data_IF_704370537447
#
_entry.id   IF_704370537447
#
_cell.length_a   1.000
_cell.length_b   1.000
_cell.length_c   1.000
_cell.angle_alpha   90.00
_cell.angle_beta   90.00
_cell.angle_gamma   90.00
#
_symmetry.space_group_name_H-M   'P 1'
#
loop_
_entity.id
_entity.type
_entity.pdbx_description
1 polymer ?
#
# COMPACT_ATOMS: atom_id res chain seq x y z
N UNK A 1 -37.67 -23.46 68.51
CA UNK A 1 -37.58 -24.17 66.68
C UNK A 1 -38.94 -23.91 65.69
N UNK A 2 -38.55 -23.26 64.81
CA UNK A 2 -38.66 -23.47 63.34
C UNK A 2 -37.45 -22.92 63.23
N UNK A 3 -37.59 -23.34 61.67
CA UNK A 3 -36.22 -23.70 60.37
C UNK A 3 -36.20 -22.21 60.15
N UNK A 4 -34.90 -21.70 59.30
CA UNK A 4 -34.67 -20.94 58.88
C UNK A 4 -34.24 -21.24 57.15
N UNK A 5 -35.18 -21.11 56.61
CA UNK A 5 -34.88 -21.20 54.85
C UNK A 5 -34.68 -20.13 53.94
N UNK A 6 -33.05 -19.96 54.12
CA UNK A 6 -32.81 -18.48 53.38
C UNK A 6 -33.24 -18.94 51.85
N UNK A 7 -33.84 -17.98 51.15
CA UNK A 7 -34.09 -17.99 50.15
C UNK A 7 -33.27 -17.21 49.09
N UNK A 8 -32.40 -17.39 48.03
CA UNK A 8 -31.51 -16.65 47.70
C UNK A 8 -32.00 -15.95 46.03
N UNK A 9 -32.30 -14.73 46.27
CA UNK A 9 -32.72 -13.89 45.03
C UNK A 9 -31.46 -13.69 44.13
N UNK A 10 -31.83 -14.13 43.19
CA UNK A 10 -30.64 -14.16 42.06
C UNK A 10 -31.01 -12.79 41.25
N UNK A 11 -30.18 -11.62 41.34
CA UNK A 11 -30.98 -10.61 40.34
C UNK A 11 -30.14 -10.61 39.23
N UNK A 12 -30.92 -10.66 38.29
CA UNK A 12 -30.20 -10.76 36.60
C UNK A 12 -30.20 -9.37 36.38
N UNK A 13 -29.20 -8.33 36.32
CA UNK A 13 -29.15 -7.37 36.03
C UNK A 13 -28.15 -7.14 34.32
N UNK A 14 -29.27 -7.03 33.43
CA UNK A 14 -28.86 -7.10 32.22
C UNK A 14 -28.16 -5.89 31.99
N UNK A 15 -27.14 -5.71 31.88
CA UNK A 15 -26.08 -4.80 31.41
C UNK A 15 -26.29 -4.76 29.82
N UNK A 16 -27.02 -3.35 29.17
CA UNK A 16 -27.32 -2.94 27.70
C UNK A 16 -25.68 -2.86 27.48
N UNK A 17 -25.10 -3.68 26.29
CA UNK A 17 -24.45 -3.17 25.43
C UNK A 17 -24.30 -2.09 25.05
N UNK A 18 -23.77 -0.91 25.40
CA UNK A 18 -23.25 0.34 24.66
C UNK A 18 -22.24 0.00 23.32
N UNK A 19 -23.21 0.73 22.41
CA UNK A 19 -22.14 0.10 21.15
C UNK A 19 -21.40 1.45 20.87
N UNK A 20 -19.94 0.60 20.87
CA UNK A 20 -18.24 1.78 20.82
C UNK A 20 -18.75 2.77 19.56
N UNK A 21 -18.72 3.68 20.11
CA UNK A 21 -18.99 4.84 18.56
C UNK A 21 -16.98 5.41 18.18
N UNK A 22 -16.72 4.11 17.68
CA UNK A 22 -15.13 4.35 17.44
C UNK A 22 -15.19 4.96 15.87
N UNK A 23 -16.21 5.30 15.35
CA UNK A 23 -16.56 6.41 14.18
C UNK A 23 -16.04 7.16 14.74
N UNK A 24 -16.15 8.13 15.66
CA UNK A 24 -16.24 9.43 16.03
C UNK A 24 -14.52 10.12 16.53
N UNK A 25 -13.77 9.12 16.38
CA UNK A 25 -12.30 9.53 16.43
C UNK A 25 -11.59 9.20 15.31
N UNK A 26 -11.99 8.34 14.31
CA UNK A 26 -11.29 8.21 13.00
C UNK A 26 -11.59 9.03 11.85
N UNK A 27 -12.75 10.35 12.34
CA UNK A 27 -12.61 11.37 11.11
C UNK A 27 -11.54 12.38 11.37
N UNK A 28 -12.07 12.59 12.39
CA UNK A 28 -10.48 13.80 12.73
C UNK A 28 -9.14 13.32 12.50
N UNK A 29 -8.92 11.74 12.94
CA UNK A 29 -7.34 11.09 12.55
C UNK A 29 -7.12 11.12 11.01
N UNK A 30 -8.19 10.67 10.27
CA UNK A 30 -8.10 10.75 9.06
C UNK A 30 -7.53 12.26 8.04
N UNK A 31 -8.74 13.33 8.70
CA UNK A 31 -8.26 14.52 7.88
C UNK A 31 -6.83 15.04 8.89
N UNK A 32 -6.36 14.27 10.08
CA UNK A 32 -4.87 15.27 10.26
C UNK A 32 -4.34 14.53 9.34
N UNK A 33 -4.34 13.17 8.88
CA UNK A 33 -3.49 11.71 7.89
C UNK A 33 -3.46 12.77 6.90
N UNK A 34 -4.91 13.15 6.34
CA UNK A 34 -4.82 13.75 4.76
C UNK A 34 -3.83 15.21 5.42
N UNK A 35 -4.24 15.97 6.10
CA UNK A 35 -3.55 17.24 6.22
C UNK A 35 -2.01 17.18 6.45
N UNK A 36 -1.64 16.24 7.03
CA UNK A 36 0.29 15.93 7.03
C UNK A 36 1.02 15.01 5.93
N UNK A 37 -0.24 14.35 5.38
CA UNK A 37 0.35 13.70 4.04
C UNK A 37 0.62 14.85 2.68
N UNK A 38 -0.65 15.69 2.80
CA UNK A 38 -0.78 16.86 1.58
C UNK A 38 0.59 18.00 1.97
N UNK A 39 0.80 18.47 3.23
CA UNK A 39 2.12 19.04 3.97
C UNK A 39 3.14 18.24 3.30
N UNK A 40 3.50 17.14 3.37
CA UNK A 40 4.45 16.73 2.91
C UNK A 40 4.65 16.14 1.36
N UNK A 41 3.49 15.93 0.64
CA UNK A 41 3.63 15.58 -0.95
C UNK A 41 3.14 17.05 -1.65
N UNK A 42 2.66 18.27 -1.22
CA UNK A 42 2.53 19.46 -1.87
C UNK A 42 3.38 20.19 -2.22
N UNK A 43 4.05 19.72 -3.42
CA UNK A 43 5.19 20.25 -4.18
C UNK A 43 5.83 19.68 -5.61
N UNK A 44 5.34 18.51 -5.73
CA UNK A 44 6.13 17.72 -6.51
C UNK A 44 5.01 16.95 -8.26
N UNK A 45 3.75 17.12 -7.35
CA UNK A 45 2.66 16.90 -8.20
C UNK A 45 2.63 17.61 -9.17
N UNK A 46 2.48 18.80 -9.19
CA UNK A 46 2.55 20.58 -10.07
C UNK A 46 3.82 19.93 -11.00
N UNK A 47 5.05 19.31 -10.55
CA UNK A 47 6.21 20.19 -11.68
C UNK A 47 6.05 18.70 -12.76
N UNK A 48 5.67 17.14 -12.30
CA UNK A 48 5.58 16.51 -13.04
C UNK A 48 4.56 16.52 -14.57
N UNK A 49 3.48 17.23 -14.12
CA UNK A 49 3.02 17.48 -14.83
C UNK A 49 2.93 18.38 -15.93
N UNK A 50 3.99 19.64 -15.35
CA UNK A 50 4.78 20.43 -16.62
C UNK A 50 5.79 19.85 -17.20
N UNK A 51 6.53 18.96 -16.73
CA UNK A 51 7.76 18.35 -17.72
C UNK A 51 7.33 17.68 -18.57
N UNK A 52 6.43 16.96 -18.42
CA UNK A 52 5.99 15.90 -19.79
C UNK A 52 5.44 16.09 -20.80
N UNK A 53 5.50 17.58 -21.15
CA UNK A 53 5.29 18.34 -22.24
C UNK A 53 6.07 17.89 -23.65
N UNK A 54 7.11 16.96 -23.67
CA UNK A 54 7.94 17.08 -24.92
C UNK A 54 7.29 16.96 -26.08
N UNK A 55 8.46 17.42 -26.85
CA UNK A 55 7.47 18.05 -28.37
C UNK A 55 7.80 16.21 -29.51
N UNK A 56 6.74 16.07 -29.83
CA UNK A 56 6.66 14.67 -31.10
C UNK A 56 7.74 15.58 -32.21
N UNK A 57 9.43 15.18 -32.73
CA UNK A 57 10.03 15.41 -33.33
C UNK A 57 9.18 14.65 -34.79
N UNK A 58 9.19 15.90 -36.13
CA UNK A 58 8.50 15.84 -37.15
C UNK A 58 9.76 15.49 -38.00
N UNK A 59 10.09 14.89 -38.92
CA UNK A 59 10.88 14.23 -40.32
C UNK A 59 10.03 14.40 -41.38
N UNK A 60 10.42 15.14 -42.29
CA UNK A 60 9.63 15.03 -43.89
C UNK A 60 8.14 15.04 -43.96
N UNK A 61 8.32 15.88 -44.64
CA UNK A 61 8.14 16.51 -46.31
C UNK A 61 8.03 17.86 -47.34
N UNK A 62 9.08 17.42 -48.04
CA UNK A 62 9.00 19.01 -48.74
C UNK A 62 8.04 19.44 -49.97
N UNK A 63 7.46 20.21 -50.48
CA UNK A 63 6.98 20.95 -51.06
C UNK A 63 6.56 22.33 -51.28
N UNK A 64 6.84 23.34 -51.63
CA UNK A 64 6.23 24.35 -52.37
C UNK A 64 5.55 25.77 -51.59
N UNK A 65 6.38 26.47 -52.26
CA UNK A 65 6.34 28.08 -51.54
C UNK A 65 5.01 28.60 -52.10
N UNK A 66 4.37 29.54 -51.79
CA UNK A 66 3.14 30.09 -51.77
C UNK A 66 2.68 31.79 -50.94
N UNK A 67 3.62 32.76 -51.79
CA UNK A 67 3.57 33.64 -51.24
C UNK A 67 2.31 34.34 -52.01
N UNK A 68 0.86 34.79 -50.84
CA UNK A 68 0.03 36.26 -50.90
C UNK A 68 0.37 36.74 -49.89
N UNK A 69 -0.26 38.54 -50.30
CA UNK A 69 -0.63 39.25 -48.78
C UNK A 69 -1.11 40.20 -49.18
N UNK A 70 -1.86 40.86 -48.21
CA UNK A 70 -2.76 41.90 -47.67
C UNK A 70 -2.71 42.03 -45.76
N UNK A 71 -2.17 42.84 -45.83
CA UNK A 71 -1.82 44.57 -45.50
C UNK A 71 -2.78 45.40 -44.83
N UNK A 72 -2.69 46.12 -44.06
CA UNK A 72 -3.03 47.50 -43.50
C UNK A 72 -4.81 46.95 -42.48
N UNK A 73 -4.68 48.63 -41.48
CA UNK A 73 -4.27 48.95 -40.61
C UNK A 73 -5.22 49.70 -39.61
N UNK A 74 -4.76 50.62 -38.84
CA UNK A 74 -5.36 51.59 -37.98
C UNK A 74 -6.94 51.32 -36.89
N UNK A 75 -7.16 51.86 -36.30
CA UNK A 75 -6.52 52.95 -35.07
C UNK A 75 -7.48 53.43 -34.05
N UNK A 76 -7.24 53.75 -32.68
CA UNK A 76 -8.14 54.37 -31.70
C UNK A 76 -9.29 53.56 -31.60
N UNK A 77 -10.01 54.88 -29.92
CA UNK A 77 -9.77 55.37 -29.54
C UNK A 77 -9.83 55.15 -27.55
N UNK A 78 -9.51 55.54 -26.53
CA UNK A 78 -9.45 55.52 -25.18
C UNK A 78 -11.03 55.90 -24.88
N UNK A 79 -11.58 55.85 -23.79
CA UNK A 79 -11.19 56.62 -22.01
C UNK A 79 -11.65 55.27 -21.04
N UNK A 80 -10.33 55.49 -20.09
CA UNK A 80 -9.92 56.67 -19.13
C UNK A 80 -11.23 57.14 -18.16
N UNK A 81 -10.44 56.77 -16.81
CA UNK A 81 -11.22 57.85 -15.73
C UNK A 81 -10.57 57.44 -14.48
N UNK A 82 -9.66 58.08 -13.71
CA UNK A 82 -9.05 57.81 -12.35
C UNK A 82 -8.93 59.42 -11.53
N UNK A 83 -9.53 59.50 -10.02
CA UNK A 83 -8.22 60.31 -9.26
C UNK A 83 -8.29 59.58 -7.93
N UNK A 84 -6.93 59.47 -7.80
CA UNK A 84 -5.94 60.68 -7.20
C UNK A 84 -6.68 61.24 -5.81
N UNK A 85 -5.65 61.79 -4.93
CA UNK A 85 -4.34 61.40 -3.87
C UNK A 85 -4.97 61.59 -2.57
N UNK A 86 -4.31 60.87 -1.95
CA UNK A 86 -2.45 61.41 -1.93
C UNK A 86 -2.05 61.33 -0.38
N UNK A 87 -0.89 60.72 0.09
CA UNK A 87 -0.02 61.09 0.72
C UNK A 87 0.67 61.83 2.14
N UNK A 88 1.61 61.16 2.84
CA UNK A 88 2.21 61.83 3.88
C UNK A 88 3.53 60.42 4.35
N UNK A 89 4.60 60.56 4.72
CA UNK A 89 5.49 59.87 4.98
C UNK A 89 6.61 60.22 6.26
N UNK A 90 6.51 59.30 7.10
CA UNK A 90 7.96 59.58 8.08
C UNK A 90 8.40 57.72 8.55
N UNK A 91 9.52 57.32 8.75
CA UNK A 91 10.82 57.91 9.12
C UNK A 91 11.67 57.18 9.76
N UNK A 92 12.66 56.47 9.23
CA UNK A 92 13.30 55.62 9.90
C UNK A 92 14.62 56.11 10.71
N UNK A 93 15.15 55.52 12.11
CA UNK A 93 16.41 55.23 12.74
C UNK A 93 16.06 54.95 14.16
N UNK A 94 17.89 54.55 14.71
CA UNK A 94 17.65 53.83 15.73
C UNK A 94 18.41 54.78 16.95
N UNK A 95 18.52 53.88 18.41
CA UNK A 95 19.80 53.39 18.98
C UNK A 95 19.44 53.22 20.68
N UNK A 96 20.36 52.37 20.98
CA UNK A 96 19.97 52.03 22.79
C UNK A 96 18.72 51.72 23.34
N UNK A 97 19.52 50.69 24.27
CA UNK A 97 20.35 50.23 24.92
C UNK A 97 20.33 49.69 26.37
N UNK A 98 20.93 48.45 26.83
CA UNK A 98 21.57 48.27 28.22
C UNK A 98 20.44 47.70 29.19
N UNK A 99 20.99 46.45 29.60
CA UNK A 99 20.69 45.81 30.69
C UNK A 99 19.55 45.58 31.99
N UNK A 100 19.22 44.53 32.59
CA UNK A 100 20.11 43.29 33.04
C UNK A 100 19.58 42.91 34.04
N UNK A 101 20.29 42.15 35.06
CA UNK A 101 20.05 41.21 36.28
C UNK A 101 19.30 39.82 36.09
N UNK A 102 19.68 38.71 36.53
CA UNK A 102 20.87 37.98 37.32
C UNK A 102 20.78 37.06 37.66
N UNK A 103 22.32 36.42 37.43
CA UNK A 103 22.67 34.80 37.74
C UNK A 103 22.75 35.07 39.56
N UNK A 104 21.58 33.71 40.03
CA UNK A 104 22.25 33.07 41.34
C UNK A 104 22.77 31.68 40.91
N UNK A 105 24.31 31.37 41.28
CA UNK A 105 24.74 29.93 41.69
C UNK A 105 24.73 30.12 43.01
N UNK A 106 24.73 28.98 44.05
CA UNK A 106 24.67 28.74 45.45
C UNK A 106 25.40 27.21 45.13
N UNK A 107 26.89 26.86 45.83
CA UNK A 107 27.15 25.74 46.12
C UNK A 107 27.92 25.54 47.38
N UNK A 108 27.85 24.44 48.17
CA UNK A 108 28.45 23.61 49.49
C UNK A 108 27.00 23.26 49.90
N UNK A 109 27.78 21.82 50.88
CA UNK A 109 28.58 21.58 51.08
C UNK A 109 28.84 20.21 51.99
N UNK A 110 29.55 19.27 51.87
CA UNK A 110 30.35 18.03 52.50
C UNK A 110 28.78 17.25 53.20
N UNK A 111 29.39 15.91 53.46
CA UNK A 111 30.37 14.91 53.69
C UNK A 111 29.91 12.79 53.47
N UNK A 112 30.89 12.28 52.93
CA UNK A 112 31.43 11.24 52.67
C UNK A 112 29.89 10.38 53.16
N UNK A 113 30.80 8.84 52.77
CA UNK A 113 31.45 7.79 52.54
C UNK A 113 30.96 6.19 52.67
N UNK A 114 31.44 6.20 51.11
CA UNK A 114 31.73 4.43 50.67
C UNK A 114 31.34 3.41 51.33
N UNK A 115 30.06 2.56 50.51
CA UNK A 115 30.60 1.40 50.53
C UNK A 115 30.60 0.46 48.96
N UNK A 116 31.23 -0.39 48.42
CA UNK A 116 31.82 -0.94 47.26
C UNK A 116 30.39 -2.17 46.57
N UNK A 117 30.61 -2.09 45.42
CA UNK A 117 30.12 -2.65 44.16
C UNK A 117 29.94 -2.88 42.97
N UNK A 118 30.31 -2.89 41.95
CA UNK A 118 31.29 -4.24 41.45
C UNK A 118 31.20 -4.14 40.24
N UNK A 119 30.52 -3.61 38.71
CA UNK A 119 30.69 -4.16 37.54
C UNK A 119 31.01 -2.78 36.46
N UNK A 120 32.15 -3.30 36.07
CA UNK A 120 32.50 -2.26 34.66
C UNK A 120 31.09 -2.67 34.04
N UNK A 121 30.20 -1.16 33.69
CA UNK A 121 29.55 -0.69 32.08
C UNK A 121 30.82 0.12 31.06
N UNK A 122 31.38 -0.21 30.84
CA UNK A 122 31.86 0.49 29.43
C UNK A 122 30.74 0.60 28.42
N UNK A 123 30.49 1.45 28.66
CA UNK A 123 29.38 2.23 27.61
C UNK A 123 30.22 2.40 26.27
N UNK A 124 30.73 1.11 24.90
CA UNK A 124 30.90 1.47 24.35
C UNK A 124 29.92 2.34 22.71
N UNK A 125 29.71 3.37 22.94
CA UNK A 125 28.51 4.09 21.97
C UNK A 125 28.95 3.32 20.50
N UNK A 126 28.61 2.41 20.01
CA UNK A 126 29.31 1.75 18.43
C UNK A 126 27.30 1.88 18.06
N UNK A 127 27.59 3.17 17.65
CA UNK A 127 26.24 3.65 17.01
C UNK A 127 26.45 3.20 15.22
N UNK A 128 26.28 1.90 15.19
CA UNK A 128 25.86 1.56 13.98
C UNK A 128 24.45 0.05 14.24
N UNK A 129 23.56 0.25 14.49
CA UNK A 129 22.28 -0.15 14.52
C UNK A 129 22.40 -1.04 13.51
N UNK A 130 22.75 -2.29 14.11
CA UNK A 130 21.73 -3.25 13.10
C UNK A 130 20.08 -3.34 13.17
N UNK A 131 19.58 -3.32 12.16
CA UNK A 131 17.89 -3.37 12.02
C UNK A 131 17.47 -4.86 12.63
N UNK A 132 16.39 -5.10 13.14
CA UNK A 132 15.22 -6.11 13.45
C UNK A 132 15.85 -7.38 12.66
N UNK A 133 17.00 -8.05 13.33
CA UNK A 133 17.00 -9.36 12.58
C UNK A 133 15.70 -10.82 13.30
N UNK A 134 15.25 -11.49 12.62
CA UNK A 134 13.56 -12.33 12.66
C UNK A 134 14.38 -13.83 12.37
N UNK A 135 14.42 -14.93 12.92
CA UNK A 135 14.83 -16.05 12.77
C UNK A 135 13.23 -17.10 12.72
N UNK A 136 12.90 -16.76 11.69
CA UNK A 136 11.61 -17.57 11.07
C UNK A 136 11.55 -17.82 9.67
N UNK A 137 11.45 -19.34 9.41
CA UNK A 137 11.22 -19.61 7.71
C UNK A 137 9.82 -19.15 6.93
N UNK A 138 9.29 -18.43 7.57
CA UNK A 138 8.16 -17.27 7.29
C UNK A 138 8.60 -15.93 6.74
N UNK A 139 9.59 -15.37 7.58
CA UNK A 139 10.36 -14.05 6.68
C UNK A 139 11.13 -14.51 5.17
N UNK A 140 11.17 -13.42 4.53
CA UNK A 140 11.46 -13.44 3.20
C UNK A 140 12.86 -13.44 3.04
N UNK A 141 13.53 -14.44 2.51
CA UNK A 141 15.04 -14.31 2.65
C UNK A 141 15.35 -13.09 1.45
N UNK A 142 16.67 -12.97 1.60
CA UNK A 142 17.35 -12.27 0.85
C UNK A 142 17.81 -12.79 -0.40
N UNK A 143 17.92 -12.37 -1.68
CA UNK A 143 18.53 -13.31 -2.71
C UNK A 143 19.67 -12.70 -3.68
N UNK A 144 20.41 -13.70 -3.83
CA UNK A 144 21.84 -13.20 -4.42
C UNK A 144 21.71 -12.10 -5.42
N UNK A 145 20.71 -11.94 -6.28
CA UNK A 145 20.39 -11.13 -7.52
C UNK A 145 19.44 -10.77 -7.06
N UNK A 146 19.17 -9.28 -7.14
CA UNK A 146 18.02 -8.40 -7.22
C UNK A 146 17.05 -7.83 -8.48
N UNK A 147 15.99 -8.46 -8.39
CA UNK A 147 14.86 -7.93 -9.35
C UNK A 147 14.87 -6.57 -10.39
N UNK A 148 14.29 -6.46 -11.45
CA UNK A 148 13.89 -5.65 -12.12
C UNK A 148 12.16 -4.85 -11.27
N UNK A 149 12.13 -4.03 -11.92
CA UNK A 149 10.26 -3.79 -11.97
C UNK A 149 9.57 -4.20 -12.67
N UNK A 150 9.90 -5.11 -13.80
CA UNK A 150 9.29 -6.46 -14.38
C UNK A 150 8.49 -7.41 -13.84
N UNK A 151 9.22 -7.75 -12.36
CA UNK A 151 8.74 -8.98 -11.74
C UNK A 151 7.83 -8.38 -10.93
N UNK A 152 7.64 -7.21 -10.84
CA UNK A 152 6.13 -6.27 -10.37
C UNK A 152 5.02 -6.45 -11.44
N UNK A 153 5.07 -6.60 -12.27
CA UNK A 153 4.04 -6.52 -13.61
C UNK A 153 2.66 -7.29 -13.22
N UNK A 154 2.78 -8.23 -12.66
CA UNK A 154 1.68 -9.09 -12.40
C UNK A 154 1.20 -8.79 -10.60
N UNK A 155 1.97 -7.78 -10.19
CA UNK A 155 1.61 -7.97 -8.50
C UNK A 155 0.90 -7.02 -8.71
N UNK A 156 0.37 -6.86 -7.46
CA UNK A 156 -0.97 -5.75 -6.19
C UNK A 156 -0.76 -5.46 -4.99
N UNK A 157 0.22 -3.85 -5.11
CA UNK A 157 0.16 -3.51 -3.79
C UNK A 157 -1.27 -3.04 -2.81
N UNK A 158 -1.69 -3.43 -2.24
CA UNK A 158 -2.54 -3.14 -0.94
C UNK A 158 -1.85 -2.60 0.30
N UNK A 159 -2.32 -1.38 0.15
CA UNK A 159 -2.29 -0.52 1.67
C UNK A 159 -3.01 0.78 1.80
N UNK A 160 -2.14 1.60 3.08
CA UNK A 160 -2.67 2.70 3.80
C UNK A 160 -1.68 3.99 3.50
N UNK A 161 -2.15 4.72 3.99
CA UNK A 161 -1.16 5.90 3.53
C UNK A 161 0.76 5.99 3.32
N UNK A 162 0.87 4.77 3.81
CA UNK A 162 1.94 4.32 4.01
C UNK A 162 2.61 3.71 2.65
N UNK A 163 1.49 2.75 2.12
CA UNK A 163 1.61 2.45 0.47
C UNK A 163 1.60 3.31 -0.29
N UNK A 164 0.46 4.31 0.22
CA UNK A 164 0.49 5.75 -1.16
C UNK A 164 1.42 6.51 -1.15
N UNK A 165 2.52 6.89 -0.05
CA UNK A 165 3.59 7.13 -0.29
C UNK A 165 4.83 6.47 -0.87
N UNK A 166 4.95 5.28 -0.20
CA UNK A 166 5.66 4.49 -1.31
C UNK A 166 5.39 4.17 -2.58
N UNK A 167 4.02 4.53 -3.37
CA UNK A 167 3.93 4.49 -4.46
C UNK A 167 4.03 5.40 -5.52
N UNK A 168 4.08 6.24 -4.57
CA UNK A 168 4.16 8.41 -5.38
C UNK A 168 5.78 8.48 -5.11
N UNK A 169 6.45 8.11 -4.13
CA UNK A 169 8.19 8.09 -3.92
C UNK A 169 9.09 7.41 -4.23
N UNK A 170 8.54 6.32 -4.39
CA UNK A 170 10.13 4.96 -4.69
C UNK A 170 10.33 4.90 -5.89
N UNK A 171 9.97 5.52 -6.77
CA UNK A 171 10.31 5.31 -8.06
C UNK A 171 9.76 4.06 -8.48
N UNK A 172 8.89 3.17 -8.38
CA UNK A 172 8.42 2.03 -8.90
C UNK A 172 7.51 2.32 -10.56
N UNK A 173 7.42 1.14 -10.74
CA UNK A 173 7.07 1.58 -12.38
C UNK A 173 6.37 0.64 -12.76
N UNK A 174 5.54 -0.61 -11.92
CA UNK A 174 5.35 -1.51 -12.26
C UNK A 174 4.53 -1.71 -11.42
N UNK A 175 3.55 -2.86 -11.20
CA UNK A 175 2.11 -3.41 -10.43
C UNK A 175 0.97 -2.47 -10.39
N UNK A 176 -0.18 -3.08 -10.05
CA UNK A 176 -1.57 -2.34 -9.47
C UNK A 176 -1.69 -1.81 -8.31
N UNK A 177 -1.79 -0.66 -7.46
CA UNK A 177 -2.25 -0.40 -6.41
C UNK A 177 -3.77 -0.18 -6.04
N UNK A 178 -3.88 -0.74 -4.87
CA UNK A 178 -5.26 -0.73 -4.17
C UNK A 178 -4.61 -0.17 -3.03
N UNK A 179 -4.73 0.99 -2.78
CA UNK A 179 -4.67 1.99 -1.65
C UNK A 179 -5.71 2.82 -1.17
N UNK A 180 -5.46 3.05 0.11
CA UNK A 180 -6.61 4.57 0.63
C UNK A 180 -5.85 4.69 1.99
N UNK A 181 -5.96 6.10 2.05
CA UNK A 181 -5.36 6.87 3.45
C UNK A 181 -6.39 6.58 4.41
N UNK A 182 -6.16 5.68 5.40
CA UNK A 182 -6.09 5.61 6.71
C UNK A 182 -7.40 4.33 6.56
N UNK A 183 -6.74 3.09 5.20
CA UNK A 183 -7.69 1.95 5.16
C UNK A 183 -6.75 1.11 6.43
N UNK A 184 -7.78 0.34 6.93
CA UNK A 184 -7.45 -0.74 7.44
C UNK A 184 -7.82 -2.09 7.34
N UNK A 185 -7.36 -3.21 7.98
CA UNK A 185 -7.49 -4.43 8.23
C UNK A 185 -9.03 -4.71 8.10
N UNK A 186 -10.10 -4.02 8.55
CA UNK A 186 -11.44 -4.14 9.04
C UNK A 186 -12.38 -3.42 7.47
N UNK A 187 -11.43 -3.17 6.54
CA UNK A 187 -12.05 -1.74 5.29
C UNK A 187 -11.85 -2.66 4.22
N UNK A 188 -11.78 -4.11 3.94
CA UNK A 188 -11.58 -4.89 2.98
C UNK A 188 -12.77 -4.95 1.74
N UNK A 189 -13.83 -4.66 2.51
CA UNK A 189 -15.33 -4.65 1.84
C UNK A 189 -15.73 -3.46 1.79
N UNK A 190 -15.25 -2.30 2.17
CA UNK A 190 -15.60 -0.55 1.75
C UNK A 190 -15.02 -0.14 0.51
N UNK A 191 -15.86 0.06 -0.39
CA UNK A 191 -15.37 1.14 -1.51
C UNK A 191 -14.65 2.40 -1.23
N UNK A 192 -13.47 2.44 -0.94
CA UNK A 192 -12.39 3.26 -0.83
C UNK A 192 -11.33 3.86 -1.38
N UNK A 193 -11.14 2.52 -2.15
CA UNK A 193 -10.24 2.49 -3.24
C UNK A 193 -11.14 3.57 -4.66
N UNK A 194 -10.13 4.75 -4.56
CA UNK A 194 -10.69 5.26 -6.12
C UNK A 194 -9.80 4.98 -6.92
N UNK A 195 -10.52 4.46 -8.80
CA UNK A 195 -10.59 4.16 -9.92
C UNK A 195 -10.84 5.42 -10.53
N UNK A 196 -10.76 5.08 -11.89
CA UNK A 196 -11.45 6.33 -13.17
C UNK A 196 -12.73 5.63 -13.41
N UNK A 197 -13.08 4.47 -12.81
CA UNK A 197 -14.93 4.16 -12.82
C UNK A 197 -15.39 4.40 -11.34
N UNK A 198 -15.09 4.93 -10.55
CA UNK A 198 -15.64 5.20 -9.43
C UNK A 198 -14.61 4.32 -7.83
N UNK A 199 -15.23 4.23 -7.21
CA UNK A 199 -14.82 3.73 -6.33
C UNK A 199 -14.82 2.27 -5.71
N UNK A 200 -13.42 1.44 -5.46
CA UNK A 200 -14.04 -0.40 -5.85
C UNK A 200 -13.62 -0.38 -3.78
N UNK A 201 -13.69 -1.51 -3.62
CA UNK A 201 -13.34 -2.42 -2.44
C UNK A 201 -12.19 -2.99 -2.56
N UNK A 202 -11.22 -3.83 -1.62
CA UNK A 202 -9.64 -4.18 -2.39
C UNK A 202 -10.53 -5.78 -2.70
N UNK A 203 -11.38 -6.30 -1.73
CA UNK A 203 -11.68 -7.41 -2.59
C UNK A 203 -12.52 -7.79 -3.99
N UNK A 204 -13.23 -6.10 -4.18
CA UNK A 204 -13.63 -6.07 -5.59
C UNK A 204 -12.49 -5.61 -7.05
N UNK A 205 -11.21 -4.89 -6.06
CA UNK A 205 -9.81 -5.05 -7.07
C UNK A 205 -9.85 -6.37 -7.06
N UNK A 206 -9.30 -7.13 -6.27
CA UNK A 206 -9.06 -8.54 -6.24
C UNK A 206 -9.66 -9.25 -7.12
N UNK A 207 -11.18 -9.47 -7.35
CA UNK A 207 -11.90 -10.28 -8.04
C UNK A 207 -11.86 -9.96 -9.26
N UNK A 208 -11.59 -8.23 -9.35
CA UNK A 208 -11.42 -7.98 -11.14
C UNK A 208 -10.25 -8.56 -12.13
N UNK A 209 -9.33 -8.93 -11.38
CA UNK A 209 -8.11 -9.39 -12.46
C UNK A 209 -7.31 -10.54 -11.06
N UNK A 210 -6.93 -11.46 -11.85
CA UNK A 210 -5.80 -12.72 -11.05
C UNK A 210 -4.27 -12.01 -11.12
N UNK A 211 -3.54 -11.90 -10.03
CA UNK A 211 -1.99 -11.48 -10.01
C UNK A 211 -1.60 -12.66 -9.58
N UNK A 212 0.11 -12.45 -9.70
CA UNK A 212 0.73 -14.04 -9.08
C UNK A 212 1.54 -13.36 -7.73
N UNK A 213 1.28 -12.02 -6.92
CA UNK A 213 1.85 -11.68 -6.58
C UNK A 213 1.30 -10.72 -5.35
N UNK A 214 0.80 -10.42 -3.93
CA UNK A 214 0.13 -9.70 -3.44
C UNK A 214 1.29 -8.79 -2.43
N UNK A 215 1.44 -7.95 -2.45
CA UNK A 215 2.06 -7.02 -1.41
C UNK A 215 1.03 -5.84 -0.24
N UNK A 216 0.72 -6.31 0.51
CA UNK A 216 -0.35 -6.26 1.76
C UNK A 216 0.58 -5.00 2.98
N UNK A 217 0.61 -4.07 2.83
CA UNK A 217 1.09 -3.32 4.42
C UNK A 217 -0.02 -2.53 4.99
N UNK A 218 -0.60 -3.23 5.85
CA UNK A 218 -1.43 -2.38 6.57
C UNK A 218 -1.59 -3.11 7.84
N UNK A 219 -1.70 -2.27 9.10
CA UNK A 219 -1.59 -2.28 10.57
C UNK A 219 -1.10 -1.11 11.42
N UNK A 220 -1.16 -0.23 10.49
CA UNK A 220 -0.30 1.26 11.52
C UNK A 220 -1.97 1.79 11.78
N UNK A 221 -3.21 1.63 10.47
CA UNK A 221 -4.55 2.44 11.48
C UNK A 221 -5.33 1.74 12.27
N UNK A 222 -4.41 0.22 12.50
CA UNK A 222 -5.20 -0.57 13.51
C UNK A 222 -4.33 -1.12 14.81
N UNK A 223 -3.30 0.10 15.12
CA UNK A 223 -2.37 0.05 16.46
C UNK A 223 -3.28 0.87 17.54
N UNK A 224 -4.31 1.20 17.45
CA UNK A 224 -5.72 1.56 18.23
C UNK A 224 -6.64 0.26 18.78
N UNK A 225 -5.91 -0.75 18.08
CA UNK A 225 -7.17 -1.58 17.85
C UNK A 225 -7.09 -2.78 19.33
N UNK A 226 -8.06 -2.24 20.28
CA UNK A 226 -8.31 -2.95 21.05
C UNK A 226 -9.71 -3.62 21.88
N UNK A 227 -10.25 -4.70 21.89
CA UNK A 227 -8.76 -5.54 22.68
C UNK A 227 -8.22 -6.28 21.46
N UNK A 228 -6.56 -6.39 21.69
CA UNK A 228 -5.92 -7.19 20.97
C UNK A 228 -6.19 -8.93 19.95
N UNK A 229 -7.00 -9.32 20.87
CA UNK A 229 -7.12 -10.73 20.50
C UNK A 229 -8.37 -11.05 19.57
N UNK A 230 -9.02 -10.17 19.23
CA UNK A 230 -9.12 -9.98 18.13
C UNK A 230 -8.59 -9.13 16.86
N UNK A 231 -7.42 -9.04 16.56
CA UNK A 231 -6.77 -8.43 15.31
C UNK A 231 -6.01 -9.54 14.84
N UNK A 232 -5.64 -10.60 15.19
CA UNK A 232 -5.10 -12.07 15.03
C UNK A 232 -5.98 -12.59 13.87
N UNK A 233 -7.30 -12.96 14.11
CA UNK A 233 -8.00 -13.90 13.73
C UNK A 233 -9.23 -12.86 12.81
N UNK A 234 -9.09 -11.38 12.62
CA UNK A 234 -9.76 -10.79 11.88
C UNK A 234 -8.63 -10.23 10.30
N UNK A 235 -7.18 -10.42 10.92
CA UNK A 235 -6.24 -10.19 10.09
C UNK A 235 -6.01 -11.62 9.09
N UNK A 236 -5.97 -12.72 9.73
CA UNK A 236 -5.95 -14.35 9.20
C UNK A 236 -7.05 -14.74 8.21
N UNK A 237 -8.21 -14.14 9.03
CA UNK A 237 -9.57 -14.03 7.63
C UNK A 237 -9.52 -13.47 6.59
N UNK A 238 -8.99 -12.33 6.33
CA UNK A 238 -8.72 -11.34 5.33
C UNK A 238 -7.66 -11.93 4.62
N UNK A 239 -6.54 -12.49 5.14
CA UNK A 239 -5.76 -13.67 4.24
C UNK A 239 -6.12 -14.54 3.53
N UNK A 240 -7.34 -14.90 4.42
CA UNK A 240 -7.83 -16.40 3.70
C UNK A 240 -8.77 -15.89 2.77
N UNK A 241 -9.45 -14.53 2.55
CA UNK A 241 -10.11 -14.13 1.52
C UNK A 241 -9.52 -14.07 1.03
N UNK A 242 -8.27 -13.01 0.58
CA UNK A 242 -7.14 -12.67 -0.41
C UNK A 242 -7.06 -14.13 -1.60
N UNK A 243 -6.38 -15.54 -0.55
CA UNK A 243 -6.35 -16.40 -1.10
C UNK A 243 -7.39 -17.21 -1.89
N UNK A 244 -8.71 -16.93 -1.11
CA UNK A 244 -9.43 -17.54 -1.58
C UNK A 244 -9.89 -16.66 -3.04
N UNK A 245 -9.65 -15.68 -3.55
CA UNK A 245 -9.47 -14.68 -4.90
C UNK A 245 -8.60 -14.53 -5.88
N UNK A 246 -7.45 -15.00 -5.64
CA UNK A 246 -6.34 -15.12 -6.12
C UNK A 246 -5.87 -16.31 -5.37
N UNK A 247 -5.94 -17.91 -5.61
CA UNK A 247 -5.61 -18.81 -5.47
C UNK A 247 -3.69 -19.50 -5.59
N UNK A 248 -3.51 -18.81 -7.06
CA UNK A 248 -2.09 -19.00 -6.97
C UNK A 248 -0.85 -17.92 -6.75
N UNK A 249 -1.85 -16.95 -5.77
CA UNK A 249 -0.92 -15.81 -5.87
C UNK A 249 0.34 -16.09 -4.77
N UNK A 250 1.37 -15.91 -4.25
CA UNK A 250 2.15 -15.69 -3.22
C UNK A 250 1.69 -14.16 -2.37
N UNK A 251 1.47 -14.74 -1.10
CA UNK A 251 1.04 -13.13 -0.28
C UNK A 251 2.14 -12.48 0.39
N UNK A 252 2.92 -11.58 0.23
CA UNK A 252 3.94 -11.26 1.23
C UNK A 252 3.34 -10.50 1.62
N UNK A 253 3.55 -9.54 3.09
CA UNK A 253 2.88 -8.72 3.92
C UNK A 253 3.87 -8.36 4.73
N UNK A 254 4.10 -7.13 4.46
CA UNK A 254 5.21 -6.07 4.94
C UNK A 254 4.70 -6.21 6.54
N UNK A 255 6.28 -5.94 7.48
CA UNK A 255 5.82 -5.00 8.72
C UNK A 255 5.50 -4.09 8.86
N UNK A 256 4.85 -3.59 9.88
CA UNK A 256 3.94 -2.47 10.37
C UNK A 256 5.64 -2.11 10.55
N UNK A 257 6.44 -1.09 10.15
CA UNK A 257 7.65 -0.33 10.63
C UNK A 257 7.39 0.87 11.51
N UNK A 258 8.54 0.53 12.39
CA UNK A 258 8.35 1.54 13.86
C UNK A 258 8.10 2.86 13.17
N UNK A 259 7.99 3.82 14.26
CA UNK A 259 7.64 5.44 14.23
C UNK A 259 8.45 5.70 15.07
N UNK A 260 8.43 7.07 15.03
CA UNK A 260 9.76 7.75 15.44
C UNK A 260 8.39 8.44 16.66
N UNK A 261 8.23 8.30 17.98
CA UNK A 261 7.52 8.21 18.64
C UNK A 261 7.99 9.58 19.24
N UNK A 262 8.89 9.94 19.84
CA UNK A 262 9.24 11.10 19.60
C UNK A 262 8.35 12.46 18.78
N UNK A 263 8.09 12.02 17.69
CA UNK A 263 7.48 13.05 17.06
C UNK A 263 5.93 12.71 16.35
N UNK A 264 5.50 11.97 17.27
CA UNK A 264 3.87 11.48 17.03
C UNK A 264 3.14 12.63 17.88
N UNK A 265 2.27 13.24 17.04
CA UNK A 265 1.40 14.34 17.61
C UNK A 265 0.34 14.16 18.50
N UNK A 266 0.29 14.62 20.07
CA UNK A 266 -0.77 14.85 20.71
C UNK A 266 -2.18 14.00 19.99
N UNK A 267 -2.94 12.97 20.85
CA UNK A 267 -3.77 12.58 20.74
C UNK A 267 -3.81 11.35 19.55
N UNK A 268 -2.82 10.83 19.10
CA UNK A 268 -1.77 9.71 18.32
C UNK A 268 -1.58 9.08 19.80
N UNK A 269 -1.98 8.45 20.82
CA UNK A 269 -0.85 7.67 22.20
C UNK A 269 -1.06 6.50 21.80
N UNK A 270 -1.92 6.06 20.54
CA UNK A 270 -1.41 4.29 20.10
C UNK A 270 -1.21 4.26 19.42
N UNK A 271 -0.15 5.32 18.22
CA UNK A 271 0.89 5.56 17.44
C UNK A 271 2.17 4.78 17.90
N UNK A 272 2.77 3.88 18.36
CA UNK A 272 3.78 3.70 19.37
C UNK A 272 4.40 2.73 19.37
N UNK A 273 5.50 2.20 19.81
CA UNK A 273 6.62 0.93 19.22
C UNK A 273 6.17 -0.62 19.82
N UNK A 274 5.63 -0.27 21.09
CA UNK A 274 5.01 -0.86 22.22
C UNK A 274 3.51 -2.26 21.37
N UNK A 275 2.93 -1.09 20.60
CA UNK A 275 2.14 -0.97 19.68
C UNK A 275 2.35 -1.87 18.42
N UNK A 276 3.22 -1.48 17.48
CA UNK A 276 3.99 -1.83 16.30
C UNK A 276 5.08 -3.79 16.65
N UNK A 277 5.01 -3.45 17.71
CA UNK A 277 5.63 -4.98 17.99
C UNK A 277 4.94 -6.00 18.45
N UNK A 278 3.90 -5.49 19.21
CA UNK A 278 2.27 -6.37 19.14
C UNK A 278 1.51 -6.84 17.79
N UNK A 279 1.44 -6.00 16.75
CA UNK A 279 1.01 -6.43 15.42
C UNK A 279 1.65 -6.90 14.96
N UNK A 280 2.81 -6.79 14.89
CA UNK A 280 4.41 -7.78 14.11
C UNK A 280 4.06 -8.67 14.58
N UNK A 281 4.52 -9.40 15.58
CA UNK A 281 3.98 -10.92 16.44
C UNK A 281 2.70 -10.99 15.86
N UNK A 282 1.51 -10.95 15.51
CA UNK A 282 0.11 -11.31 14.99
C UNK A 282 0.91 -11.67 13.86
N UNK A 283 1.42 -10.41 12.91
CA UNK A 283 1.65 -10.40 11.43
C UNK A 283 2.25 -11.59 11.30
N UNK A 284 3.74 -12.04 12.02
CA UNK A 284 4.20 -12.98 12.01
C UNK A 284 3.52 -14.52 12.20
N UNK A 285 2.81 -14.38 13.08
CA UNK A 285 1.98 -15.93 13.20
C UNK A 285 1.41 -16.01 12.40
N UNK A 286 0.28 -14.59 11.97
CA UNK A 286 -0.35 -15.30 10.56
C UNK A 286 0.39 -15.93 9.00
N UNK A 287 1.86 -15.29 9.52
CA UNK A 287 2.53 -16.10 7.80
C UNK A 287 2.81 -17.58 8.18
N UNK A 288 3.31 -17.42 9.40
CA UNK A 288 3.66 -18.81 9.80
C UNK A 288 2.48 -20.15 9.96
N UNK A 289 1.30 -19.47 10.28
CA UNK A 289 0.29 -20.39 10.11
C UNK A 289 -0.76 -20.47 8.54
N UNK A 290 -0.16 -19.67 7.59
CA UNK A 290 -0.70 -19.99 6.20
C UNK A 290 0.52 -19.90 5.61
N UNK A 291 0.66 -21.23 4.58
CA UNK A 291 1.92 -21.44 3.67
C UNK A 291 1.54 -21.09 2.59
N UNK A 292 0.95 -19.96 2.36
CA UNK A 292 0.87 -19.05 0.96
C UNK A 292 1.43 -17.46 1.11
N UNK A 293 1.20 -17.41 2.29
CA UNK A 293 1.92 -15.65 2.64
C UNK A 293 3.49 -15.77 3.68
N UNK A 294 4.11 -14.99 3.17
CA UNK A 294 5.59 -14.49 3.87
C UNK A 294 5.57 -13.55 4.23
N UNK A 295 6.50 -13.14 5.55
CA UNK A 295 6.36 -11.84 6.24
C UNK A 295 8.06 -11.38 5.46
N UNK A 296 7.46 -10.05 4.83
CA UNK A 296 8.69 -9.02 4.46
C UNK A 296 9.16 -7.87 6.07
N UNK A 297 10.15 -8.22 6.41
CA UNK A 297 10.53 -7.68 7.40
C UNK A 297 11.54 -5.80 7.10
N UNK A 298 10.33 -4.97 7.07
CA UNK A 298 10.97 -3.57 6.73
C UNK A 298 11.86 -3.23 7.70
N UNK A 299 11.45 -3.79 9.14
CA UNK A 299 12.25 -3.20 10.01
C UNK A 299 13.35 -3.54 10.30
N UNK A 300 13.83 -4.75 9.64
CA UNK A 300 15.63 -5.18 8.92
C UNK A 300 16.27 -3.72 8.57
N UNK A 301 15.53 -2.61 7.88
CA UNK A 301 16.25 -1.88 7.25
C UNK A 301 15.81 -0.62 7.68
N UNK A 302 14.71 -0.77 8.76
CA UNK A 302 14.35 1.03 8.97
C UNK A 302 13.99 0.76 10.71
N UNK A 303 14.40 -0.10 11.37
CA UNK A 303 14.83 0.11 12.66
C UNK A 303 16.00 0.67 13.60
N UNK A 304 16.39 1.27 14.22
CA UNK A 304 17.49 1.57 14.39
C UNK A 304 18.31 1.07 15.78
N UNK A 305 17.90 -0.57 15.75
CA UNK A 305 18.19 -1.51 16.74
C UNK A 305 17.45 -1.31 18.08
N UNK A 306 16.70 -0.51 18.45
CA UNK A 306 16.23 -0.31 19.95
C UNK A 306 14.40 -0.70 19.62
N UNK A 307 13.98 -1.11 18.94
CA UNK A 307 12.53 -1.23 17.83
C UNK A 307 12.19 0.50 18.04
N UNK A 308 12.83 1.14 17.62
CA UNK A 308 12.27 2.90 16.55
C UNK A 308 12.72 3.01 15.19
N UNK A 309 11.94 3.85 14.52
CA UNK A 309 12.55 4.20 13.29
C UNK A 309 13.55 5.23 13.22
N UNK A 310 14.60 4.53 12.84
CA UNK A 310 15.85 5.46 12.14
C UNK A 310 15.61 6.94 11.96
N UNK A 311 16.76 7.65 12.94
CA UNK A 311 16.45 9.24 12.94
C UNK A 311 16.02 9.80 11.76
N UNK A 312 15.08 10.94 11.37
CA UNK A 312 15.41 11.37 10.21
C UNK A 312 14.60 10.83 9.06
N UNK A 313 14.11 9.93 9.14
CA UNK A 313 13.47 8.75 7.76
C UNK A 313 11.87 9.45 8.04
N UNK A 314 11.30 9.98 8.84
CA UNK A 314 10.19 10.72 8.65
C UNK A 314 10.07 11.96 9.40
N UNK A 315 9.44 12.68 8.57
CA UNK A 315 9.28 14.47 9.74
C UNK A 315 7.95 14.53 10.51
N UNK A 316 6.82 13.66 10.22
CA UNK A 316 6.03 13.47 11.41
C UNK A 316 6.43 12.12 12.51
N UNK A 317 7.30 11.38 12.07
CA UNK A 317 7.22 9.98 12.83
C UNK A 317 6.81 8.97 12.06
N UNK A 318 5.85 8.99 11.19
CA UNK A 318 4.89 7.86 10.64
C UNK A 318 5.45 7.64 8.87
N UNK A 319 5.19 9.19 7.97
CA UNK A 319 5.77 8.90 6.94
C UNK A 319 6.96 9.25 6.18
N UNK A 320 7.18 7.98 5.56
CA UNK A 320 8.57 7.97 5.03
C UNK A 320 8.94 8.89 3.95
N UNK A 321 10.11 9.62 4.29
CA UNK A 321 10.56 10.33 3.02
C UNK A 321 11.29 9.60 1.68
N UNK A 322 10.88 10.55 0.86
CA UNK A 322 11.26 9.75 -0.34
C UNK A 322 12.49 8.85 -0.61
N UNK A 323 13.58 8.95 -0.49
CA UNK A 323 14.53 8.44 -0.25
C UNK A 323 14.82 6.86 0.59
N UNK A 324 13.47 7.60 1.38
CA UNK A 324 13.44 5.55 2.26
C UNK A 324 12.32 4.87 1.81
N UNK A 325 11.21 5.66 0.99
CA UNK A 325 10.56 4.66 0.26
C UNK A 325 11.20 4.25 -1.37
N UNK A 326 12.23 4.86 -1.91
CA UNK A 326 13.23 4.14 -2.46
C UNK A 326 14.26 2.91 -1.82
N UNK A 327 14.80 2.70 -0.71
CA UNK A 327 15.27 2.10 -0.02
C UNK A 327 14.11 0.73 0.43
N UNK A 328 13.15 1.69 0.40
CA UNK A 328 12.15 -0.04 0.59
C UNK A 328 11.60 -0.72 -0.48
N UNK A 329 11.75 0.14 -1.94
CA UNK A 329 11.90 -0.86 -3.39
C UNK A 329 12.65 -1.75 -3.43
N UNK A 330 14.68 -0.80 -3.22
CA UNK A 330 15.51 -2.01 -2.76
C UNK A 330 15.19 -3.00 -2.37
N UNK A 331 14.85 -2.86 -0.83
CA UNK A 331 15.00 -4.32 -0.02
C UNK A 331 13.50 -5.18 -0.90
N UNK A 332 12.52 -4.79 -1.24
CA UNK A 332 11.42 -5.46 -1.87
C UNK A 332 12.10 -6.36 -3.64
N UNK A 333 13.41 -5.55 -3.58
CA UNK A 333 13.86 -6.38 -5.40
C UNK A 333 14.68 -7.03 -4.76
N UNK A 334 15.57 -7.23 -3.35
CA UNK A 334 16.21 -8.38 -2.86
C UNK A 334 15.41 -9.44 -2.32
N UNK A 335 14.01 -9.17 -1.78
CA UNK A 335 13.81 -9.97 -0.68
C UNK A 335 12.38 -10.61 -1.26
N UNK A 336 12.42 -12.02 -1.79
CA UNK A 336 11.81 -12.57 -2.54
C UNK A 336 11.36 -13.87 -2.75
N UNK A 337 10.57 -14.41 -2.67
CA UNK A 337 10.55 -16.35 -2.92
C UNK A 337 10.56 -16.42 -4.65
N UNK A 338 11.60 -17.21 -5.03
CA UNK A 338 11.46 -17.10 -6.55
C UNK A 338 10.65 -18.39 -6.94
N UNK A 339 10.03 -17.93 -8.22
CA UNK A 339 8.91 -18.49 -9.44
C UNK A 339 9.19 -19.98 -8.70
N UNK A 340 10.33 -20.99 -8.85
CA UNK A 340 10.76 -22.06 -8.74
C UNK A 340 10.76 -22.68 -7.46
N UNK A 341 10.59 -21.97 -6.02
CA UNK A 341 10.10 -21.79 -4.69
C UNK A 341 9.10 -22.11 -4.43
N UNK A 342 8.41 -21.01 -5.09
CA UNK A 342 7.02 -20.84 -5.09
C UNK A 342 6.25 -22.36 -5.27
N UNK A 343 6.42 -22.51 -7.07
CA UNK A 343 6.16 -23.32 -7.73
C UNK A 343 5.97 -24.79 -6.60
N UNK A 344 7.35 -25.36 -6.26
CA UNK A 344 7.34 -26.33 -5.29
C UNK A 344 6.59 -26.24 -3.81
N UNK A 345 6.33 -25.27 -3.41
CA UNK A 345 5.00 -24.89 -2.27
C UNK A 345 3.76 -25.21 -2.37
N UNK A 346 3.40 -24.19 -3.56
CA UNK A 346 2.21 -24.65 -4.19
C UNK A 346 1.65 -26.00 -4.88
N UNK A 347 2.40 -26.59 -5.60
CA UNK A 347 2.19 -27.81 -5.49
C UNK A 347 2.29 -29.13 -4.30
N UNK A 348 3.14 -28.67 -3.48
CA UNK A 348 3.47 -29.46 -2.12
C UNK A 348 1.85 -29.45 -1.28
N UNK A 349 1.18 -28.07 -1.30
CA UNK A 349 -0.11 -28.20 -0.98
C UNK A 349 -1.54 -28.20 -1.86
N UNK A 350 -1.16 -28.88 -3.12
CA UNK A 350 -2.16 -29.10 -3.62
C UNK A 350 -2.88 -28.35 -4.73
N UNK A 351 -2.10 -27.42 -5.17
CA UNK A 351 -1.98 -26.77 -6.47
C UNK A 351 -1.55 -27.33 -7.65
N UNK A 352 -2.53 -26.99 -8.74
CA UNK A 352 -1.81 -27.56 -9.80
C UNK A 352 -1.00 -26.82 -11.10
N UNK A 353 0.40 -26.91 -10.99
CA UNK A 353 1.18 -26.68 -11.56
C UNK A 353 1.19 -26.27 -12.91
N UNK A 354 0.65 -27.11 -13.64
CA UNK A 354 0.29 -26.95 -15.62
C UNK A 354 -0.35 -26.00 -15.95
N UNK A 355 -0.64 -25.28 -15.09
CA UNK A 355 -1.43 -23.76 -15.69
C UNK A 355 -0.24 -22.75 -15.96
N UNK A 356 1.31 -22.85 -15.31
CA UNK A 356 1.83 -21.48 -15.33
C UNK A 356 2.78 -21.22 -16.86
N UNK A 357 2.80 -22.62 -17.26
CA UNK A 357 3.77 -22.85 -18.49
C UNK A 357 3.26 -22.84 -19.78
N UNK A 358 2.75 -21.68 -20.67
CA UNK A 358 3.37 -21.42 -22.17
C UNK A 358 3.34 -19.76 -21.66
N UNK A 359 4.33 -19.17 -22.56
CA UNK A 359 4.52 -17.79 -23.37
C UNK A 359 6.03 -17.68 -24.28
N UNK A 360 6.80 -18.20 -24.41
CA UNK A 360 7.65 -18.00 -25.25
C UNK A 360 8.53 -19.32 -25.75
N UNK A 361 7.99 -19.23 -27.27
CA UNK A 361 8.34 -20.10 -27.95
C UNK A 361 8.46 -18.47 -29.48
N UNK A 362 9.30 -18.79 -30.07
CA UNK A 362 9.65 -17.71 -31.21
C UNK A 362 8.95 -18.32 -32.50
N UNK A 363 8.11 -16.98 -33.46
CA UNK A 363 8.14 -17.54 -34.60
C UNK A 363 8.57 -18.16 -35.82
N UNK A 364 9.42 -19.76 -35.68
CA UNK A 364 9.83 -20.17 -36.76
C UNK A 364 9.04 -20.23 -37.85
N UNK A 365 8.74 -20.00 -38.76
CA UNK A 365 7.64 -19.91 -40.29
C UNK A 365 8.39 -21.36 -40.63
N UNK A 366 7.15 -21.79 -41.22
CA UNK A 366 7.32 -23.03 -41.89
C UNK A 366 6.49 -23.37 -43.04
N UNK A 367 6.55 -22.45 -44.68
CA UNK A 367 5.83 -22.84 -45.20
C UNK A 367 5.41 -24.53 -45.32
N UNK A 368 4.53 -24.58 -45.46
CA UNK A 368 3.50 -25.68 -46.38
C UNK A 368 2.60 -25.45 -48.06
N UNK A 369 3.48 -25.84 -48.85
CA UNK A 369 2.83 -26.09 -50.15
C UNK A 369 2.40 -27.45 -50.00
N UNK A 370 1.49 -27.59 -50.71
CA UNK A 370 0.69 -28.45 -51.18
C UNK A 370 -0.38 -28.12 -52.07
N UNK A 371 0.02 -28.72 -53.65
CA UNK A 371 -0.49 -28.49 -54.72
C UNK A 371 -1.46 -28.95 -55.16
N UNK A 372 -2.23 -28.39 -55.80
CA UNK A 372 -3.59 -28.72 -56.77
C UNK A 372 -3.81 -29.93 -57.26
N UNK A 373 -4.37 -31.32 -57.17
CA UNK A 373 -4.77 -31.92 -58.62
C UNK A 373 -6.30 -31.92 -58.71
N UNK A 374 -6.90 -31.73 -59.33
CA UNK A 374 -8.32 -31.35 -60.15
C UNK A 374 -8.34 -33.24 -60.83
N UNK A 375 -9.30 -33.72 -60.90
CA UNK A 375 -10.02 -34.28 -61.66
C UNK A 375 -11.28 -34.96 -61.65
N UNK A 376 -12.31 -35.11 -62.94
CA UNK A 376 -13.91 -35.21 -62.98
C UNK A 376 -14.17 -35.89 -63.68
N UNK A 377 -15.02 -37.10 -63.25
CA UNK A 377 -16.34 -37.09 -63.98
C UNK A 377 -17.52 -37.79 -63.75
N UNK A 378 -18.59 -37.84 -64.77
CA UNK A 378 -19.59 -38.25 -63.93
C UNK A 378 -20.27 -39.49 -64.58
N UNK A 379 -21.00 -40.14 -63.45
CA UNK A 379 -21.80 -41.79 -64.20
C UNK A 379 -23.16 -42.17 -62.64
N UNK A 380 -24.16 -41.48 -63.08
CA UNK A 380 -25.40 -42.27 -63.47
C UNK A 380 -25.94 -43.38 -62.35
N UNK A 381 -27.41 -43.09 -62.20
CA UNK A 381 -28.25 -43.86 -61.66
C UNK A 381 -28.67 -43.75 -60.33
N UNK A 382 -30.06 -44.14 -59.57
CA UNK A 382 -31.27 -43.83 -60.08
C UNK A 382 -32.09 -44.20 -59.14
N UNK A 383 -33.96 -43.76 -59.40
CA UNK A 383 -35.01 -44.17 -58.95
C UNK A 383 -35.24 -44.27 -57.47
N UNK A 384 -35.90 -43.81 -56.34
CA UNK A 384 -37.35 -43.43 -57.19
C UNK A 384 -38.02 -42.62 -55.56
N UNK A 385 -39.32 -41.38 -55.82
CA UNK A 385 -40.19 -41.98 -55.44
C UNK A 385 -40.85 -42.54 -54.00
N UNK A 386 -41.91 -41.97 -53.29
CA UNK A 386 -42.41 -40.50 -53.40
C UNK A 386 -42.94 -40.52 -51.97
N UNK A 387 -43.86 -39.18 -51.73
CA UNK A 387 -44.80 -38.58 -50.92
C UNK A 387 -45.19 -38.94 -49.29
N UNK A 388 -46.27 -38.58 -48.58
CA UNK A 388 -47.20 -38.55 -47.71
C UNK A 388 -46.38 -38.56 -46.59
N UNK A 389 -47.11 -37.54 -45.05
CA UNK A 389 -47.96 -37.63 -44.79
C UNK A 389 -48.43 -37.85 -43.64
N UNK A 390 -49.23 -38.11 -42.17
CA UNK A 390 -49.62 -36.24 -41.62
C UNK A 390 -49.96 -36.63 -40.68
N UNK A 391 -50.37 -35.79 -39.75
CA UNK A 391 -50.48 -35.64 -38.08
C UNK A 391 -50.29 -36.83 -37.08
N UNK A 392 -49.68 -36.53 -36.09
CA UNK A 392 -50.09 -35.57 -34.56
C UNK A 392 -51.02 -36.52 -34.13
N UNK A 393 -51.12 -37.05 -32.62
CA UNK A 393 -52.17 -36.41 -31.73
C UNK A 393 -51.89 -37.28 -30.40
N UNK A 394 -51.63 -36.69 -29.08
CA UNK A 394 -52.01 -36.93 -27.51
C UNK A 394 -50.67 -37.07 -26.87
N UNK A 395 -50.57 -36.53 -25.93
CA UNK A 395 -51.13 -35.67 -25.05
C UNK A 395 -51.41 -36.49 -23.93
N UNK A 396 -50.82 -37.11 -23.12
CA UNK A 396 -51.93 -37.45 -21.37
C UNK A 396 -49.98 -37.35 -20.49
N UNK A 397 -50.06 -36.19 -19.73
CA UNK A 397 -51.06 -35.57 -18.54
C UNK A 397 -50.68 -36.11 -17.20
N UNK A 398 -50.33 -35.17 -16.14
CA UNK A 398 -50.75 -35.19 -14.77
C UNK A 398 -49.94 -35.99 -14.08
N UNK A 399 -49.04 -35.54 -12.80
CA UNK A 399 -47.79 -35.75 -11.90
C UNK A 399 -47.70 -34.98 -11.02
#
# INVERSE_FOLDING_TARGET
MPSSQTTTKTSSTVRRRRKGNSGRTMIPRLLALVIVFIAVFEGRIIHTLLTHRVSPSSSGVTATQGKTASDASQNQDKTASTPSAGAASTGSNPDQGLAGLATVSVSGMATAQADTAGTDTSQQTDASGSGETIDSAAVVPAQSDSVDDSYFSDAVFIGDSRMEGFRNASGITQGTFLTGVGLSINDMDKQIISTADGNISVYQGLSGRQYKRIYLMLGTNDLGFYPWDQFQPTFEKAIKQFHALQPDAVIYICSVIYVEESKIAKGFEYDNNQNVQTINQYILSTCEDLWYSYYLNLNEIFSDGNHELIPGASADGIHLEPEYCAQMLTYLKSHYISDSDWSQVFAANGGDSSASGAETEGAAVKTSSSASQTDESTAQSGVSAATSGSADTGNVSAG
#
